data_IF_430119026534
#
_entry.id   IF_430119026534
#
_cell.length_a   1.000
_cell.length_b   1.000
_cell.length_c   1.000
_cell.angle_alpha   90.00
_cell.angle_beta   90.00
_cell.angle_gamma   90.00
#
_symmetry.space_group_name_H-M   'P 1'
#
loop_
_entity.id
_entity.type
_entity.pdbx_description
1 polymer ?
#
# COMPACT_ATOMS: atom_id res chain seq x y z
N UNK A 1 7.94 -28.17 -3.58
CA UNK A 1 8.42 -26.95 -3.84
C UNK A 1 7.40 -26.08 -4.65
N UNK A 2 6.36 -26.50 -5.56
CA UNK A 2 5.15 -25.98 -5.93
C UNK A 2 4.31 -25.38 -5.50
N UNK A 3 4.02 -26.43 -3.58
CA UNK A 3 2.89 -25.70 -3.07
C UNK A 3 3.56 -24.36 -2.27
N UNK A 4 4.51 -23.74 -1.96
CA UNK A 4 4.93 -22.82 -1.66
C UNK A 4 4.96 -21.77 -2.46
N UNK A 5 5.20 -21.91 -3.84
CA UNK A 5 5.31 -20.71 -5.01
C UNK A 5 3.54 -20.56 -5.25
N UNK A 6 2.99 -21.63 -5.44
CA UNK A 6 1.07 -21.50 -5.40
C UNK A 6 0.52 -20.34 -4.40
N UNK A 7 1.09 -20.52 -3.19
CA UNK A 7 0.92 -20.00 -1.66
C UNK A 7 1.19 -18.60 -2.10
N UNK A 8 2.90 -18.09 -2.19
CA UNK A 8 3.12 -16.78 -2.50
C UNK A 8 2.43 -15.65 -3.15
N UNK A 9 1.60 -16.63 -4.39
CA UNK A 9 1.13 -15.71 -5.31
C UNK A 9 0.08 -15.76 -4.93
N UNK A 10 -0.75 -16.32 -4.20
CA UNK A 10 -2.32 -16.08 -3.66
C UNK A 10 -2.20 -14.99 -2.50
N UNK A 11 -1.20 -14.92 -1.79
CA UNK A 11 -1.08 -13.89 -0.92
C UNK A 11 -0.75 -12.30 -1.54
N UNK A 12 0.14 -12.78 -2.18
CA UNK A 12 0.52 -11.82 -3.21
C UNK A 12 -0.95 -10.83 -4.21
N UNK A 13 -1.79 -11.74 -4.30
CA UNK A 13 -3.08 -11.30 -5.58
C UNK A 13 -3.97 -11.21 -3.95
N UNK A 14 -4.04 -11.29 -3.17
CA UNK A 14 -5.19 -10.52 -2.11
C UNK A 14 -4.41 -9.00 -1.66
N UNK A 15 -3.18 -9.35 -1.66
CA UNK A 15 -2.55 -8.06 -1.37
C UNK A 15 -2.57 -7.07 -2.08
N UNK A 16 -2.43 -7.37 -3.26
CA UNK A 16 -2.82 -6.54 -4.74
C UNK A 16 -4.01 -5.67 -4.70
N UNK A 17 -5.06 -6.67 -4.46
CA UNK A 17 -6.26 -6.49 -4.41
C UNK A 17 -6.64 -5.51 -3.41
N UNK A 18 -6.11 -5.52 -2.37
CA UNK A 18 -6.27 -4.76 -1.22
C UNK A 18 -5.66 -3.42 -1.47
N UNK A 19 -4.40 -3.05 -1.58
CA UNK A 19 -4.08 -2.36 -2.20
C UNK A 19 -4.56 -1.50 -3.49
N UNK A 20 -5.17 -1.96 -4.21
CA UNK A 20 -5.52 -1.83 -5.31
C UNK A 20 -7.40 -1.22 -4.97
N UNK A 21 -7.90 -1.27 -3.95
CA UNK A 21 -9.49 -0.87 -3.56
C UNK A 21 -8.81 0.10 -3.00
N UNK A 22 -7.78 0.85 -2.92
CA UNK A 22 -7.58 2.38 -2.01
C UNK A 22 -6.76 3.30 -3.17
N UNK A 23 -6.47 2.93 -4.51
CA UNK A 23 -6.20 3.84 -5.24
C UNK A 23 -6.79 4.79 -5.25
N UNK A 24 -6.43 6.17 -5.46
CA UNK A 24 -7.03 7.36 -4.97
C UNK A 24 -7.61 7.41 -3.80
N UNK A 25 -7.52 7.07 -2.77
CA UNK A 25 -7.75 7.02 -1.44
C UNK A 25 -6.53 7.86 -1.04
N UNK A 26 -6.46 8.93 -0.02
CA UNK A 26 -5.81 8.95 1.12
C UNK A 26 -5.35 8.42 2.33
N UNK A 27 -4.00 8.17 2.34
CA UNK A 27 -3.22 7.38 3.13
C UNK A 27 -2.57 7.85 3.76
N UNK A 28 -2.11 7.19 5.16
CA UNK A 28 -1.14 6.79 6.18
C UNK A 28 -0.55 6.01 6.28
N UNK A 29 0.99 5.70 5.66
CA UNK A 29 1.87 4.21 5.67
C UNK A 29 2.36 4.83 6.66
N UNK A 30 2.46 4.04 7.63
CA UNK A 30 3.89 4.11 8.86
C UNK A 30 5.14 2.85 7.84
N UNK A 31 6.21 2.56 8.26
CA UNK A 31 7.28 1.54 8.00
C UNK A 31 7.97 0.94 8.95
N UNK A 32 8.12 -0.31 8.77
CA UNK A 32 8.94 -0.92 9.61
C UNK A 32 10.01 -0.72 10.27
N UNK A 33 10.91 0.02 9.58
CA UNK A 33 12.29 0.69 10.09
C UNK A 33 12.50 1.98 10.31
N UNK A 34 11.22 3.01 10.29
CA UNK A 34 10.79 3.97 10.35
C UNK A 34 9.84 4.78 10.75
N UNK A 35 10.74 5.84 12.25
CA UNK A 35 8.97 6.24 12.94
C UNK A 35 8.39 7.33 12.18
N UNK A 36 9.14 7.61 10.50
CA UNK A 36 8.22 8.52 9.86
C UNK A 36 6.59 7.98 9.65
N UNK A 37 5.93 9.15 9.38
CA UNK A 37 4.49 8.53 8.20
C UNK A 37 4.60 9.03 7.47
N UNK A 38 4.06 8.58 6.28
CA UNK A 38 3.88 8.75 4.84
C UNK A 38 2.86 9.24 4.76
N UNK A 39 1.84 10.53 4.54
CA UNK A 39 0.76 10.67 4.27
C UNK A 39 0.09 11.43 2.63
N UNK A 40 -0.46 10.72 2.72
CA UNK A 40 -0.49 11.50 0.83
C UNK A 40 -1.66 10.47 0.37
N UNK A 41 -1.65 10.72 -1.14
CA UNK A 41 -2.92 10.03 -1.95
C UNK A 41 -2.09 8.86 -2.60
N UNK A 42 -2.57 7.70 -2.28
CA UNK A 42 -2.35 6.22 -2.97
C UNK A 42 -2.64 6.34 -4.92
N UNK A 43 -1.71 6.56 -5.24
CA UNK A 43 -2.15 6.75 -7.22
C UNK A 43 -1.79 5.58 -7.22
N UNK A 44 -0.51 4.55 -6.98
CA UNK A 44 -0.82 2.85 -7.87
C UNK A 44 -0.07 2.24 -6.77
N UNK A 45 -0.70 0.51 -6.65
CA UNK A 45 0.13 -0.33 -6.81
C UNK A 45 0.59 -1.36 -6.98
N UNK A 46 1.49 -1.71 -7.17
CA UNK A 46 1.82 -3.10 -8.38
C UNK A 46 1.63 -4.47 -8.02
N UNK A 47 0.49 -4.98 -8.94
CA UNK A 47 -0.29 -6.45 -8.26
C UNK A 47 1.31 -7.09 -8.52
N UNK A 48 2.29 -6.98 -9.22
CA UNK A 48 3.42 -7.81 -9.12
C UNK A 48 4.65 -7.48 -8.88
N UNK A 49 5.50 -8.18 -8.68
CA UNK A 49 7.22 -7.55 -8.23
C UNK A 49 7.75 -6.44 -9.36
N UNK A 50 8.38 -5.38 -8.62
CA UNK A 50 8.86 -5.37 -6.65
C UNK A 50 7.52 -5.11 -6.02
N UNK A 51 6.37 -5.58 -6.50
CA UNK A 51 5.50 -5.02 -5.11
C UNK A 51 5.69 -3.41 -4.66
N UNK A 52 5.69 -2.58 -5.32
CA UNK A 52 5.93 -1.20 -4.95
C UNK A 52 4.76 -0.11 -4.78
N UNK A 53 4.34 0.42 -3.95
CA UNK A 53 2.84 1.79 -3.61
C UNK A 53 3.65 3.09 -4.18
N UNK A 54 3.01 3.80 -5.18
CA UNK A 54 3.51 4.98 -5.02
C UNK A 54 2.23 6.16 -4.70
N UNK A 55 2.86 6.79 -3.63
CA UNK A 55 2.06 8.27 -2.91
C UNK A 55 2.39 9.10 -3.55
N UNK A 56 1.42 10.24 -3.62
CA UNK A 56 1.22 11.27 -3.64
C UNK A 56 1.40 12.13 -2.25
N UNK A 57 2.32 12.65 -2.03
CA UNK A 57 2.48 13.39 -0.61
C UNK A 57 2.13 14.74 -0.48
N UNK A 58 1.13 15.23 0.55
CA UNK A 58 0.53 16.46 0.62
C UNK A 58 1.09 17.12 1.69
N UNK A 59 1.75 18.04 1.88
CA UNK A 59 0.86 19.79 0.89
C UNK A 59 2.32 19.43 -0.23
N UNK A 60 3.39 18.86 -0.44
CA UNK A 60 4.89 19.16 -0.57
C UNK A 60 4.36 18.51 -2.25
N UNK A 61 3.69 18.01 -3.08
CA UNK A 61 2.91 17.34 -4.21
C UNK A 61 4.13 16.50 -4.69
N UNK A 62 5.17 16.13 -3.45
CA UNK A 62 6.33 14.51 -3.98
C UNK A 62 5.79 13.56 -4.34
N UNK A 63 6.71 12.96 -4.50
CA UNK A 63 5.77 11.44 -4.91
C UNK A 63 6.82 10.42 -3.80
N UNK A 64 6.67 9.43 -3.79
CA UNK A 64 7.06 8.62 -2.80
C UNK A 64 6.89 7.15 -3.25
N UNK A 65 7.63 6.30 -3.61
CA UNK A 65 7.88 5.16 -4.34
C UNK A 65 8.37 3.99 -2.91
N UNK A 66 7.35 3.49 -2.39
CA UNK A 66 7.81 2.10 -1.48
C UNK A 66 7.51 0.50 -1.80
N UNK A 67 8.37 0.06 -0.71
CA UNK A 67 7.92 -1.47 -1.07
C UNK A 67 6.73 -2.10 0.08
N UNK A 68 6.01 -2.75 -0.70
CA UNK A 68 4.70 -2.76 0.20
C UNK A 68 5.13 -3.88 1.10
N UNK A 69 6.40 -4.81 1.11
CA UNK A 69 6.82 -5.82 2.34
C UNK A 69 7.61 -4.70 3.70
N UNK A 70 7.86 -3.41 3.49
CA UNK A 70 8.08 -2.25 4.35
C UNK A 70 7.17 -1.76 4.88
N UNK A 71 6.10 -1.52 4.59
CA UNK A 71 4.83 -1.06 4.98
C UNK A 71 4.14 -2.00 6.56
N UNK A 72 4.30 -1.43 7.51
CA UNK A 72 3.96 -1.60 8.97
C UNK A 72 2.24 -1.55 9.38
N UNK A 73 2.09 -0.35 8.54
CA UNK A 73 0.63 0.18 9.02
C UNK A 73 0.32 0.82 8.06
N UNK A 74 -1.30 0.92 7.83
CA UNK A 74 -2.05 1.78 7.06
C UNK A 74 -3.28 1.84 7.65
N UNK A 75 -3.06 3.39 7.66
CA UNK A 75 -4.45 4.19 7.81
C UNK A 75 -5.07 4.91 6.63
N UNK A 76 -6.81 4.93 6.43
CA UNK A 76 -7.02 5.28 5.40
C UNK A 76 -8.02 6.44 6.04
N UNK A 77 -7.62 7.49 5.52
CA UNK A 77 -8.42 8.91 5.92
C UNK A 77 -9.29 9.78 5.63
N UNK A 78 -9.99 9.07 4.39
CA UNK A 78 -11.19 9.42 3.59
C UNK A 78 -12.18 8.47 4.05
N UNK A 79 -12.25 8.21 5.01
CA UNK A 79 -12.95 6.69 5.41
C UNK A 79 -14.02 7.47 6.81
N UNK A 80 -14.71 8.29 6.16
CA UNK A 80 -15.89 8.79 7.17
C UNK A 80 -17.04 7.18 6.87
N UNK A 81 -17.03 6.65 6.01
CA UNK A 81 -18.84 5.68 5.67
C UNK A 81 -18.17 4.47 4.69
N UNK A 82 -17.62 3.40 5.89
CA UNK A 82 -17.38 1.98 5.71
C UNK A 82 -17.99 1.24 6.22
N UNK A 83 -19.53 1.08 6.39
CA UNK A 83 -20.47 0.40 7.59
C UNK A 83 -20.14 -1.54 6.98
N UNK A 84 -19.44 -1.80 6.92
CA UNK A 84 -19.34 -3.46 6.89
C UNK A 84 -20.52 -4.34 7.59
#
# INVERSE_FOLDING_TARGET
>A
MRVRAQMEEETASKISRLWGSLAGMRVSIGLRYSAARITGQLIYASPTPPYILVIRREPENKITVVNWAQVAILDVLDEAHVRI
#
